data_IF_037090941766
#
_entry.id   IF_037090941766
#
_cell.length_a   1.000
_cell.length_b   1.000
_cell.length_c   1.000
_cell.angle_alpha   90.00
_cell.angle_beta   90.00
_cell.angle_gamma   90.00
#
_symmetry.space_group_name_H-M   'P 1'
#
loop_
_entity.id
_entity.type
_entity.pdbx_description
1 polymer ?
#
# COMPACT_ATOMS: atom_id res chain seq x y z
N UNK A 1 -20.09 -22.89 -1.63
CA UNK A 1 -18.83 -22.49 -2.29
C UNK A 1 -17.31 -23.11 -2.15
N UNK A 2 -17.04 -23.87 -2.69
CA UNK A 2 -16.07 -25.11 -1.72
C UNK A 2 -14.79 -24.27 -1.46
N UNK A 3 -14.01 -24.75 -0.82
CA UNK A 3 -12.48 -24.18 0.15
C UNK A 3 -11.63 -23.84 -1.49
N UNK A 4 -11.32 -24.29 -1.75
CA UNK A 4 -10.33 -24.25 -3.39
C UNK A 4 -11.00 -23.24 -4.27
N UNK A 5 -12.61 -23.37 -4.67
CA UNK A 5 -13.13 -22.00 -5.44
C UNK A 5 -12.72 -20.74 -4.73
N UNK A 6 -12.72 -20.50 -3.43
CA UNK A 6 -12.58 -19.57 -2.92
C UNK A 6 -11.02 -18.99 -2.57
N UNK A 7 -10.02 -19.49 -2.78
CA UNK A 7 -8.65 -19.58 -3.06
C UNK A 7 -8.61 -19.23 -4.52
N UNK A 8 -9.52 -19.91 -5.55
CA UNK A 8 -8.92 -19.85 -6.76
C UNK A 8 -9.58 -18.40 -6.88
N UNK A 9 -10.42 -17.88 -6.64
CA UNK A 9 -11.17 -16.27 -6.37
C UNK A 9 -10.39 -15.10 -6.13
N UNK A 10 -9.80 -15.72 -5.01
CA UNK A 10 -8.72 -14.49 -4.60
C UNK A 10 -7.59 -14.24 -5.68
N UNK A 11 -6.98 -15.57 -5.82
CA UNK A 11 -5.81 -15.72 -7.00
C UNK A 11 -6.07 -14.89 -8.60
N UNK A 12 -7.49 -15.16 -9.01
CA UNK A 12 -8.03 -15.13 -9.88
C UNK A 12 -7.87 -13.37 -10.13
N UNK A 13 -8.69 -12.98 -8.87
CA UNK A 13 -9.37 -11.32 -8.85
C UNK A 13 -8.38 -10.41 -8.25
N UNK A 14 -6.91 -11.28 -8.02
CA UNK A 14 -5.78 -10.36 -6.88
C UNK A 14 -6.03 -9.01 -8.14
N UNK A 15 -6.01 -8.70 -9.17
CA UNK A 15 -5.86 -7.45 -9.85
C UNK A 15 -6.73 -6.04 -9.37
N UNK A 16 -7.92 -6.39 -8.90
CA UNK A 16 -9.20 -5.95 -7.88
C UNK A 16 -8.73 -5.49 -6.65
N UNK A 17 -7.67 -6.08 -5.73
CA UNK A 17 -7.04 -5.80 -4.74
C UNK A 17 -5.95 -5.18 -4.26
N UNK A 18 -4.92 -5.79 -5.23
CA UNK A 18 -3.57 -5.62 -4.99
C UNK A 18 -3.43 -4.54 -6.05
N UNK A 19 -2.71 -3.37 -5.92
CA UNK A 19 -2.48 -2.44 -5.99
C UNK A 19 -1.02 -2.41 -5.66
N UNK A 20 0.22 -2.34 -7.17
CA UNK A 20 1.17 -2.95 -7.33
C UNK A 20 1.30 -0.97 -7.55
N UNK A 21 1.90 -0.18 -6.44
CA UNK A 21 2.12 1.17 -6.71
C UNK A 21 3.35 1.26 -7.45
N UNK A 22 3.53 1.64 -9.10
CA UNK A 22 4.39 1.79 -9.81
C UNK A 22 5.17 3.29 -9.19
N UNK A 23 6.12 3.05 -8.32
CA UNK A 23 7.22 3.58 -7.74
C UNK A 23 7.46 5.36 -8.64
N UNK A 24 8.15 4.57 -10.13
CA UNK A 24 7.87 6.24 -10.78
C UNK A 24 6.69 6.90 -11.44
N UNK A 25 5.81 6.40 -11.16
CA UNK A 25 3.99 6.76 -10.99
C UNK A 25 3.84 7.89 -10.06
N UNK A 26 4.27 7.48 -8.80
CA UNK A 26 4.09 7.83 -7.45
C UNK A 26 5.13 9.16 -7.54
N UNK A 27 6.15 8.55 -7.90
CA UNK A 27 7.37 10.35 -7.83
C UNK A 27 6.96 10.92 -8.94
N UNK A 28 6.65 10.38 -10.15
CA UNK A 28 5.89 11.49 -11.16
C UNK A 28 5.21 12.40 -10.65
N UNK A 29 3.71 11.54 -9.92
CA UNK A 29 2.97 12.74 -9.53
C UNK A 29 3.00 13.36 -8.66
N UNK A 30 3.98 13.21 -7.37
CA UNK A 30 4.82 13.46 -6.57
C UNK A 30 5.16 14.54 -6.64
N UNK A 31 6.60 14.89 -7.76
CA UNK A 31 7.01 15.62 -8.68
C UNK A 31 6.89 16.77 -9.74
N UNK A 32 6.03 16.30 -10.65
CA UNK A 32 5.46 16.89 -11.99
C UNK A 32 4.27 17.50 -11.68
N UNK A 33 3.30 17.02 -10.29
CA UNK A 33 1.98 18.08 -10.45
C UNK A 33 2.65 19.49 -9.66
N UNK A 34 3.55 19.22 -8.53
CA UNK A 34 4.28 20.67 -8.11
C UNK A 34 4.96 21.07 -9.37
N UNK A 35 5.91 20.58 -10.00
CA UNK A 35 6.79 21.10 -11.07
C UNK A 35 5.76 21.83 -12.06
N UNK A 36 4.90 21.37 -12.41
CA UNK A 36 3.72 22.04 -13.41
C UNK A 36 2.96 22.80 -12.73
N UNK A 37 2.67 22.93 -11.53
CA UNK A 37 1.89 24.23 -10.85
C UNK A 37 3.03 25.14 -10.85
N UNK A 38 4.17 24.62 -10.35
CA UNK A 38 5.06 26.60 -10.48
C UNK A 38 5.36 26.36 -11.65
N UNK A 39 5.34 26.33 -13.06
CA UNK A 39 5.76 26.26 -14.23
C UNK A 39 4.63 27.13 -14.54
N UNK A 40 3.87 26.79 -14.47
CA UNK A 40 2.12 27.63 -14.84
C UNK A 40 2.20 28.69 -13.88
N UNK A 41 2.64 28.82 -12.49
CA UNK A 41 3.20 30.35 -11.55
C UNK A 41 3.77 30.93 -12.42
N UNK A 42 5.20 30.59 -12.76
CA UNK A 42 6.00 31.38 -13.16
C UNK A 42 5.55 32.16 -14.96
N UNK A 43 4.62 31.17 -15.17
CA UNK A 43 4.01 32.00 -16.52
C UNK A 43 2.92 32.97 -16.04
N UNK A 44 2.34 33.09 -14.89
CA UNK A 44 1.72 34.21 -14.15
C UNK A 44 1.89 35.06 -13.48
N UNK A 45 3.36 35.04 -12.19
CA UNK A 45 4.24 35.79 -11.85
C UNK A 45 4.49 36.44 -12.48
N UNK A 46 5.24 36.64 -13.73
CA UNK A 46 5.42 37.63 -14.96
C UNK A 46 4.30 37.96 -15.10
N UNK A 47 3.04 37.83 -15.16
CA UNK A 47 2.24 38.70 -15.20
C UNK A 47 1.51 39.42 -13.73
N UNK A 48 2.21 39.27 -13.03
CA UNK A 48 1.97 40.17 -11.70
C UNK A 48 1.00 40.11 -10.61
N UNK A 49 0.60 38.53 -9.73
CA UNK A 49 0.00 38.52 -9.18
C UNK A 49 0.25 37.69 -7.62
N UNK A 50 0.00 38.28 -6.14
CA UNK A 50 0.88 38.05 -4.82
C UNK A 50 0.04 37.17 -4.68
N UNK A 51 -0.97 36.13 -5.15
CA UNK A 51 -2.03 35.24 -4.97
C UNK A 51 -1.49 33.84 -4.72
N UNK A 52 -0.34 33.91 -5.48
CA UNK A 52 0.09 32.75 -5.83
C UNK A 52 0.90 31.44 -5.19
N UNK A 53 1.51 32.07 -4.49
CA UNK A 53 2.25 30.85 -3.67
C UNK A 53 1.76 30.25 -3.25
N UNK A 54 0.69 30.69 -2.41
CA UNK A 54 -0.17 30.07 -1.51
C UNK A 54 -1.33 28.96 -2.02
N UNK A 55 -1.51 28.84 -3.46
CA UNK A 55 -2.00 28.14 -3.88
C UNK A 55 -1.48 26.89 -4.87
N UNK A 56 -0.52 26.93 -4.98
CA UNK A 56 0.84 26.06 -5.56
C UNK A 56 0.95 24.91 -4.18
N UNK A 57 1.19 25.28 -3.19
CA UNK A 57 1.90 24.65 -1.95
C UNK A 57 0.32 23.90 -1.41
N UNK A 58 -0.61 24.36 -1.70
CA UNK A 58 -1.88 23.42 -1.30
C UNK A 58 -2.32 22.32 -2.14
N UNK A 59 -2.39 22.62 -3.72
CA UNK A 59 -2.91 22.12 -4.53
C UNK A 59 -1.43 20.77 -4.57
N UNK A 60 -0.28 21.25 -4.80
CA UNK A 60 0.55 19.73 -4.32
C UNK A 60 0.46 18.88 -2.98
N UNK A 61 0.06 19.67 -1.99
CA UNK A 61 -0.39 19.30 -0.52
C UNK A 61 -1.68 18.04 -1.06
N UNK A 62 -2.50 18.02 -1.57
CA UNK A 62 -4.13 17.50 -2.03
C UNK A 62 -3.42 16.42 -2.66
N UNK A 63 -2.90 16.63 -3.74
CA UNK A 63 -2.30 15.15 -4.81
C UNK A 63 -1.33 14.26 -3.59
N UNK A 64 -0.50 15.12 -2.68
CA UNK A 64 0.13 13.88 -1.37
C UNK A 64 -0.93 13.47 -0.84
N UNK A 65 -1.54 13.69 -0.14
CA UNK A 65 -3.04 13.25 0.62
C UNK A 65 -3.52 12.75 -0.14
N UNK A 66 -3.88 12.50 -1.79
CA UNK A 66 -4.77 11.92 -2.13
C UNK A 66 -3.97 10.58 -2.82
N UNK A 67 -2.41 10.36 -3.10
CA UNK A 67 -1.80 9.52 -2.75
C UNK A 67 -1.64 8.76 -1.65
N UNK A 68 -2.01 8.88 -0.36
CA UNK A 68 -1.80 8.29 0.76
C UNK A 68 -3.02 7.91 1.12
N UNK A 69 -4.34 8.36 0.62
CA UNK A 69 -5.09 8.13 0.47
C UNK A 69 -5.23 6.24 0.11
N UNK A 70 -4.73 6.73 -1.65
CA UNK A 70 -4.84 5.23 -2.14
C UNK A 70 -4.00 4.14 -1.73
N UNK A 71 -2.67 4.77 -0.75
CA UNK A 71 -1.66 3.73 -0.74
C UNK A 71 -2.35 3.08 0.66
N UNK A 72 -3.33 3.29 1.51
CA UNK A 72 -3.79 3.05 2.47
C UNK A 72 -5.39 2.26 1.85
N UNK A 73 -5.48 3.06 1.37
CA UNK A 73 -6.75 1.97 0.44
C UNK A 73 -6.10 0.49 -0.16
N UNK A 74 -5.13 0.55 -1.09
CA UNK A 74 -4.29 -0.39 -1.59
C UNK A 74 -4.42 -1.24 -0.21
N UNK A 75 -3.81 -1.13 0.83
CA UNK A 75 -3.11 -1.95 1.58
C UNK A 75 -4.65 -2.51 2.52
N UNK A 76 -5.37 -1.88 2.39
CA UNK A 76 -6.85 -2.53 3.19
C UNK A 76 -7.15 -3.31 2.14
N UNK A 77 -7.54 -3.15 0.99
CA UNK A 77 -7.80 -4.24 -0.15
C UNK A 77 -7.05 -5.32 0.19
N UNK A 78 -5.91 -5.33 -0.33
CA UNK A 78 -4.90 -6.37 -0.23
C UNK A 78 -5.01 -7.14 1.25
N UNK A 79 -5.09 -6.77 2.48
CA UNK A 79 -4.85 -7.43 3.69
C UNK A 79 -6.43 -7.57 3.93
N UNK A 80 -7.57 -7.41 2.95
CA UNK A 80 -8.84 -7.71 3.63
C UNK A 80 -8.95 -8.92 2.32
N UNK A 81 -8.18 -9.08 1.20
CA UNK A 81 -7.82 -10.24 0.21
C UNK A 81 -7.12 -11.28 0.88
N UNK A 82 -6.61 -10.71 1.55
CA UNK A 82 -5.31 -11.97 2.42
C UNK A 82 -6.29 -12.51 3.38
N UNK A 83 -7.16 -11.66 4.46
CA UNK A 83 -7.84 -12.79 5.48
C UNK A 83 -8.32 -14.13 4.47
N UNK A 84 -9.43 -13.58 3.69
CA UNK A 84 -10.10 -14.50 3.00
C UNK A 84 -9.74 -15.94 2.11
N UNK A 85 -8.27 -15.41 1.89
CA UNK A 85 -7.19 -16.35 0.74
C UNK A 85 -6.68 -17.22 2.05
N UNK A 86 -6.05 -16.65 3.28
CA UNK A 86 -6.00 -17.76 4.37
C UNK A 86 -6.92 -18.49 5.12
N UNK A 87 -8.04 -18.23 5.07
CA UNK A 87 -9.14 -18.80 5.56
C UNK A 87 -9.54 -19.27 4.27
N UNK A 88 -9.28 -19.28 3.24
CA UNK A 88 -9.79 -20.55 2.26
C UNK A 88 -8.88 -21.46 2.29
N UNK A 89 -7.50 -21.39 2.35
CA UNK A 89 -6.76 -22.50 2.57
C UNK A 89 -6.66 -23.61 3.87
N UNK A 90 -6.78 -22.67 5.21
CA UNK A 90 -7.38 -23.49 6.30
C UNK A 90 -8.56 -24.21 5.96
N UNK A 91 -9.88 -23.59 5.20
CA UNK A 91 -10.53 -23.98 4.85
C UNK A 91 -10.50 -25.64 3.96
N UNK A 92 -9.66 -25.87 3.23
CA UNK A 92 -8.87 -26.54 1.88
C UNK A 92 -8.33 -27.44 2.97
N UNK A 93 -7.23 -27.22 4.01
CA UNK A 93 -6.87 -27.97 4.67
C UNK A 93 -8.16 -29.08 5.68
N UNK A 94 -8.50 -27.98 6.16
CA UNK A 94 -10.10 -29.10 7.23
C UNK A 94 -10.32 -30.25 6.07
N UNK A 95 -11.25 -29.69 4.66
CA UNK A 95 -11.91 -30.72 4.35
C UNK A 95 -11.10 -32.09 3.88
N UNK A 96 -9.71 -31.76 3.75
CA UNK A 96 -8.53 -32.88 3.74
C UNK A 96 -8.44 -33.44 4.91
N UNK A 97 -9.09 -33.53 6.18
CA UNK A 97 -8.85 -34.02 7.42
C UNK A 97 -7.64 -33.63 8.23
N UNK A 98 -7.22 -32.57 7.91
CA UNK A 98 -6.29 -31.86 8.61
C UNK A 98 -6.30 -30.79 9.51
N UNK A 99 -5.85 -30.74 10.72
CA UNK A 99 -6.21 -29.70 11.86
C UNK A 99 -6.16 -28.55 11.65
N UNK A 100 -6.44 -27.64 11.81
CA UNK A 100 -6.52 -26.07 11.15
C UNK A 100 -6.17 -25.13 12.40
N UNK A 101 -6.73 -25.17 13.59
CA UNK A 101 -6.67 -24.69 14.94
C UNK A 101 -5.75 -23.61 14.64
N UNK A 102 -4.91 -23.57 14.22
CA UNK A 102 -3.46 -22.63 14.39
C UNK A 102 -3.08 -21.73 12.85
N UNK A 103 -4.04 -22.70 11.97
CA UNK A 103 -3.92 -21.95 11.03
C UNK A 103 -5.69 -20.75 10.83
N UNK A 104 -6.50 -21.44 11.87
CA UNK A 104 -7.46 -20.71 11.83
C UNK A 104 -7.26 -19.24 12.63
N UNK A 105 -6.27 -19.43 13.88
CA UNK A 105 -5.87 -18.43 14.76
C UNK A 105 -4.97 -17.58 13.87
N UNK A 106 -4.04 -18.01 13.06
CA UNK A 106 -3.59 -16.74 12.14
C UNK A 106 -4.27 -16.34 11.27
N UNK A 107 -5.59 -16.62 10.42
CA UNK A 107 -6.17 -16.03 9.34
C UNK A 107 -7.22 -15.15 10.10
N UNK A 108 -7.70 -15.63 11.32
CA UNK A 108 -8.62 -14.47 11.82
C UNK A 108 -7.64 -12.91 12.56
N UNK A 109 -6.62 -13.57 12.97
CA UNK A 109 -5.41 -12.49 13.51
C UNK A 109 -5.09 -11.32 12.23
N UNK A 110 -5.05 -11.52 11.00
CA UNK A 110 -4.70 -11.12 9.93
C UNK A 110 -5.67 -10.52 9.38
N UNK A 111 -7.41 -11.33 9.68
CA UNK A 111 -8.45 -10.32 9.46
C UNK A 111 -8.61 -8.62 10.41
N UNK A 112 -8.13 -8.99 11.34
CA UNK A 112 -8.35 -7.84 12.41
C UNK A 112 -7.24 -7.09 12.30
N UNK A 113 -6.58 -6.96 11.37
CA UNK A 113 -5.86 -5.68 11.30
C UNK A 113 -6.59 -4.30 11.16
N UNK A 114 -7.57 -4.02 11.27
CA UNK A 114 -8.19 -2.54 11.67
C UNK A 114 -7.91 -1.60 10.29
N UNK A 115 -7.51 -1.68 9.45
CA UNK A 115 -6.98 -0.79 8.27
C UNK A 115 -7.92 0.20 7.36
N UNK A 116 -9.38 -0.42 8.02
CA UNK A 116 -10.74 0.18 7.67
C UNK A 116 -10.46 1.74 8.49
N UNK A 117 -10.34 1.81 9.47
CA UNK A 117 -10.40 2.86 10.52
C UNK A 117 -9.13 4.35 9.65
N UNK A 118 -8.30 3.68 9.50
CA UNK A 118 -6.85 4.75 8.80
C UNK A 118 -7.08 4.72 7.72
N UNK A 119 -7.85 4.41 6.69
CA UNK A 119 -8.20 4.41 5.34
C UNK A 119 -9.66 5.50 5.09
N UNK A 120 -10.50 5.32 6.13
CA UNK A 120 -11.47 6.42 6.05
C UNK A 120 -10.81 7.26 6.99
N UNK A 121 -9.62 7.79 8.07
CA UNK A 121 -9.47 8.89 8.25
C UNK A 121 -8.45 9.85 7.69
N UNK A 122 -7.38 8.93 6.41
CA UNK A 122 -7.09 9.87 5.46
C UNK A 122 -8.00 9.83 4.35
N UNK A 123 -8.44 9.03 3.89
CA UNK A 123 -9.79 9.87 3.53
C UNK A 123 -10.70 10.92 3.37
N UNK A 124 -11.11 11.13 4.79
CA UNK A 124 -12.14 12.99 5.16
C UNK A 124 -10.64 13.88 4.81
N UNK A 125 -9.45 13.26 5.69
CA UNK A 125 -8.57 14.38 5.69
C UNK A 125 -8.44 14.84 4.01
N UNK A 126 -8.17 13.80 3.01
CA UNK A 126 -8.33 14.07 2.03
C UNK A 126 -9.65 15.22 1.16
N UNK A 127 -10.41 14.68 1.84
CA UNK A 127 -11.77 15.62 0.98
C UNK A 127 -12.30 16.90 1.84
N UNK A 128 -11.40 16.96 3.37
CA UNK A 128 -11.36 18.41 4.14
C UNK A 128 -10.39 19.44 3.34
N UNK A 129 -9.35 18.72 2.75
CA UNK A 129 -8.23 19.61 2.02
C UNK A 129 -8.58 20.10 1.09
N UNK A 130 -9.03 19.49 0.14
CA UNK A 130 -10.45 19.43 -1.29
C UNK A 130 -10.91 20.54 -1.06
N UNK A 131 -11.47 20.39 -0.14
CA UNK A 131 -12.68 21.20 -0.27
C UNK A 131 -12.25 22.71 0.27
N UNK A 132 -11.35 22.58 1.21
CA UNK A 132 -10.73 23.58 2.24
C UNK A 132 -10.02 24.61 1.20
N UNK A 133 -9.27 24.14 -0.42
CA UNK A 133 -8.61 24.89 -0.92
C UNK A 133 -9.35 25.12 -2.42
N UNK A 134 -10.40 24.23 -2.37
CA UNK A 134 -11.67 25.00 -3.57
C UNK A 134 -12.09 26.21 -3.43
N UNK A 135 -12.29 26.43 -1.76
CA UNK A 135 -13.20 27.01 -1.02
C UNK A 135 -12.31 28.16 -0.54
N UNK A 136 -10.89 28.23 -0.57
CA UNK A 136 -9.86 29.22 -1.02
C UNK A 136 -9.89 29.59 -1.98
N UNK A 137 -9.81 29.01 -2.81
CA UNK A 137 -9.57 29.57 -4.68
C UNK A 137 -10.88 30.83 -5.18
N UNK A 138 -12.48 29.70 -4.54
CA UNK A 138 -13.18 30.60 -4.82
C UNK A 138 -13.26 31.88 -4.59
N UNK A 139 -12.94 31.77 -3.06
CA UNK A 139 -13.69 33.25 -2.49
C UNK A 139 -12.49 34.34 -2.34
N UNK A 140 -11.16 33.87 -2.74
CA UNK A 140 -9.89 34.89 -2.81
C UNK A 140 -10.33 35.99 -3.57
N UNK A 141 -10.89 36.18 -4.45
CA UNK A 141 -11.24 37.51 -4.83
C UNK A 141 -12.29 38.42 -3.93
N UNK A 142 -12.79 37.81 -2.92
CA UNK A 142 -13.99 38.29 -2.09
C UNK A 142 -13.80 38.82 -0.55
N UNK A 143 -12.83 37.80 -0.35
CA UNK A 143 -12.26 37.45 1.17
C UNK A 143 -11.32 38.63 1.59
N UNK A 144 -11.68 39.42 1.62
CA UNK A 144 -10.58 40.67 2.86
C UNK A 144 -10.45 40.48 4.44
N UNK A 145 -10.01 38.79 4.22
CA UNK A 145 -9.77 38.13 5.83
C UNK A 145 -8.62 38.93 6.10
N UNK A 146 -9.25 39.63 6.58
CA UNK A 146 -8.35 40.54 7.90
C UNK A 146 -6.68 39.75 8.96
N UNK A 147 -5.93 40.10 8.87
CA UNK A 147 -4.87 39.60 9.93
C UNK A 147 -3.97 38.57 9.73
N UNK A 148 -4.66 37.04 9.83
CA UNK A 148 -3.53 35.90 9.08
C UNK A 148 -3.03 36.10 8.31
N UNK A 149 -1.28 36.51 8.35
CA UNK A 149 -1.05 36.16 7.39
C UNK A 149 -1.07 34.63 6.76
N UNK A 150 -1.19 34.72 5.42
CA UNK A 150 -1.27 33.73 4.34
C UNK A 150 -0.57 32.85 4.58
N UNK A 151 0.78 32.95 4.75
CA UNK A 151 2.16 32.35 5.50
C UNK A 151 2.35 31.48 6.46
N UNK A 152 1.36 32.22 7.67
CA UNK A 152 1.12 31.58 8.69
C UNK A 152 -0.09 29.99 8.37
N UNK A 153 -0.57 30.42 7.63
CA UNK A 153 -1.79 29.25 7.15
C UNK A 153 -1.48 28.50 6.26
N UNK A 154 -0.65 28.64 5.02
CA UNK A 154 0.70 27.91 4.53
C UNK A 154 1.63 26.71 5.32
N UNK A 155 2.14 27.29 6.13
CA UNK A 155 2.80 26.69 6.86
C UNK A 155 2.54 25.47 8.01
N UNK A 156 1.21 26.37 8.55
CA UNK A 156 0.67 25.12 9.19
C UNK A 156 -0.17 23.87 8.70
N UNK A 157 -0.45 24.65 7.21
CA UNK A 157 -0.94 23.32 6.31
C UNK A 157 -0.12 22.20 5.99
N UNK A 158 1.43 22.87 5.54
CA UNK A 158 2.46 21.99 5.28
C UNK A 158 3.05 21.04 6.56
N UNK A 159 3.28 21.59 7.66
CA UNK A 159 3.67 21.13 9.28
C UNK A 159 1.99 19.93 9.26
N UNK A 160 1.59 19.99 9.04
CA UNK A 160 0.00 19.31 9.62
C UNK A 160 0.52 18.05 8.14
N UNK A 161 0.59 18.22 6.93
CA UNK A 161 0.56 17.58 5.75
C UNK A 161 2.10 16.39 5.58
N UNK A 162 2.99 16.86 6.41
CA UNK A 162 4.44 16.25 6.88
C UNK A 162 3.73 15.41 8.16
N UNK A 163 3.13 15.54 9.03
CA UNK A 163 3.15 15.13 10.09
C UNK A 163 2.14 13.58 9.67
N UNK A 164 0.98 13.98 8.66
CA UNK A 164 0.02 12.51 7.81
C UNK A 164 1.00 11.84 7.45
N UNK A 165 1.83 12.56 6.54
CA UNK A 165 2.49 11.42 5.51
C UNK A 165 3.74 10.84 6.55
N UNK A 166 3.81 11.06 7.53
CA UNK A 166 5.12 10.35 8.57
C UNK A 166 4.09 8.98 9.31
N UNK A 167 3.17 9.69 9.76
CA UNK A 167 2.63 8.64 10.15
C UNK A 167 1.62 7.58 9.95
N UNK A 168 1.16 7.84 8.56
CA UNK A 168 0.57 7.16 7.88
C UNK A 168 1.91 5.97 7.11
N UNK A 169 2.96 6.52 6.52
CA UNK A 169 3.95 5.79 6.16
C UNK A 169 4.41 4.85 7.59
N UNK A 170 4.72 5.29 8.59
CA UNK A 170 5.24 4.74 9.54
C UNK A 170 3.84 3.34 9.83
N UNK A 171 2.81 3.90 9.70
CA UNK A 171 1.52 3.15 9.55
C UNK A 171 1.81 1.85 8.69
N UNK A 172 1.62 1.73 7.76
CA UNK A 172 1.63 1.25 6.68
C UNK A 172 2.49 0.19 6.30
N UNK A 173 4.08 1.03 7.24
CA UNK A 173 5.41 0.00 7.41
C UNK A 173 4.89 -1.19 8.43
N UNK A 174 4.58 -0.92 9.64
CA UNK A 174 3.95 -1.05 10.83
C UNK A 174 3.07 -2.65 10.05
N UNK A 175 1.82 -2.28 9.72
CA UNK A 175 0.77 -3.28 9.13
C UNK A 175 1.12 -3.89 8.01
N UNK A 176 2.26 -3.86 6.97
CA UNK A 176 2.98 -4.78 6.21
C UNK A 176 3.42 -5.92 6.95
N UNK A 177 4.65 -5.22 7.46
CA UNK A 177 6.04 -6.21 8.45
C UNK A 177 4.83 -6.72 9.44
N UNK A 178 3.71 -6.70 9.99
CA UNK A 178 3.18 -7.52 11.03
C UNK A 178 2.41 -8.55 9.90
N UNK A 179 1.43 -7.78 8.72
CA UNK A 179 0.83 -9.26 8.10
C UNK A 179 1.79 -9.95 7.56
N UNK A 180 2.71 -9.39 7.05
CA UNK A 180 3.78 -10.26 6.39
C UNK A 180 4.25 -11.59 7.07
N UNK A 181 4.48 -10.87 8.21
CA UNK A 181 4.82 -12.21 8.94
C UNK A 181 3.81 -12.82 9.38
N UNK A 182 2.69 -12.66 9.86
CA UNK A 182 1.77 -13.94 9.80
C UNK A 182 1.36 -14.61 8.46
N UNK A 183 1.50 -14.06 7.28
CA UNK A 183 1.34 -14.79 6.11
C UNK A 183 2.44 -15.69 6.25
N UNK A 184 4.22 -15.85 6.63
CA UNK A 184 5.17 -16.24 6.41
C UNK A 184 4.72 -17.59 7.31
N UNK A 185 4.59 -17.27 8.62
CA UNK A 185 3.81 -18.21 9.87
C UNK A 185 3.13 -19.04 9.20
N UNK A 186 2.06 -18.53 8.61
CA UNK A 186 0.55 -19.21 8.29
C UNK A 186 0.95 -20.30 7.14
N UNK A 187 2.06 -19.71 6.23
CA UNK A 187 2.46 -21.09 4.80
C UNK A 187 3.29 -21.84 5.27
N UNK A 188 4.12 -21.78 6.30
CA UNK A 188 5.08 -22.40 6.70
C UNK A 188 3.78 -23.77 7.01
N UNK A 189 3.16 -23.19 8.69
CA UNK A 189 2.69 -24.41 9.35
C UNK A 189 1.61 -25.34 8.00
N UNK A 190 1.03 -24.42 6.82
CA UNK A 190 0.23 -24.86 5.77
C UNK A 190 0.95 -26.36 5.20
N UNK A 191 2.38 -25.34 4.51
CA UNK A 191 3.30 -26.67 4.03
C UNK A 191 3.65 -27.72 5.17
N UNK A 192 3.70 -27.53 6.44
CA UNK A 192 3.78 -28.25 7.40
C UNK A 192 3.08 -29.72 7.28
N UNK A 193 1.27 -28.95 7.30
CA UNK A 193 0.33 -29.93 7.39
C UNK A 193 -0.11 -30.77 6.35
N UNK A 194 0.15 -29.77 5.27
CA UNK A 194 -0.26 -30.36 3.79
C UNK A 194 0.61 -30.65 2.57
N UNK A 195 1.92 -30.43 2.68
CA UNK A 195 2.79 -30.97 1.97
C UNK A 195 3.15 -31.89 1.59
N UNK A 196 2.26 -32.77 2.52
CA UNK A 196 2.65 -34.30 1.82
C UNK A 196 1.65 -34.63 0.76
N UNK A 197 -0.16 -34.07 0.75
CA UNK A 197 -0.76 -33.94 -0.01
C UNK A 197 -0.86 -33.52 -1.06
N UNK A 198 -0.19 -32.26 -1.08
CA UNK A 198 -0.14 -31.40 -2.28
C UNK A 198 1.13 -31.79 -3.35
N UNK A 199 2.43 -32.51 -2.54
CA UNK A 199 3.76 -32.68 -2.85
C UNK A 199 4.67 -31.38 -3.17
N UNK A 200 4.38 -30.50 -1.66
CA UNK A 200 4.59 -29.02 -1.98
C UNK A 200 5.38 -28.72 -0.77
N UNK A 201 6.40 -27.87 -0.87
CA UNK A 201 7.32 -27.89 -0.15
C UNK A 201 7.85 -26.08 0.49
N UNK A 202 7.13 -25.60 -0.48
CA UNK A 202 8.39 -24.45 -0.45
C UNK A 202 7.46 -23.44 0.02
N UNK A 203 7.26 -23.01 1.70
CA UNK A 203 6.68 -21.73 2.06
C UNK A 203 7.16 -20.26 1.53
N UNK A 204 6.30 -19.49 1.94
CA UNK A 204 6.09 -18.07 1.40
C UNK A 204 7.72 -17.88 2.55
N UNK A 205 8.63 -16.88 1.90
CA UNK A 205 10.15 -16.43 2.58
C UNK A 205 10.17 -15.15 1.94
N UNK A 206 10.21 -14.09 3.12
CA UNK A 206 10.38 -12.66 2.17
C UNK A 206 11.15 -12.14 3.05
N UNK A 207 12.42 -11.16 2.54
CA UNK A 207 12.88 -10.32 3.74
C UNK A 207 12.03 -9.20 4.51
N UNK A 208 11.16 -8.79 4.36
CA UNK A 208 9.88 -7.63 4.62
C UNK A 208 10.01 -8.06 6.12
N UNK A 209 9.84 -9.36 6.17
CA UNK A 209 10.63 -9.54 8.16
C UNK A 209 11.49 -9.03 8.78
N UNK A 210 12.60 -9.17 8.21
CA UNK A 210 14.18 -9.20 8.47
C UNK A 210 14.39 -7.74 9.04
N UNK A 211 13.73 -6.73 8.41
CA UNK A 211 13.82 -5.45 8.67
C UNK A 211 13.27 -5.50 10.07
N UNK A 212 13.62 -5.69 11.28
CA UNK A 212 13.13 -5.13 12.50
C UNK A 212 13.15 -3.53 12.01
N UNK A 213 12.12 -3.14 12.11
CA UNK A 213 12.60 -1.68 11.37
C UNK A 213 12.49 -0.77 12.75
N UNK A 214 13.95 -0.25 13.13
CA UNK A 214 14.35 0.71 14.07
C UNK A 214 13.56 1.80 13.16
N UNK A 215 12.99 2.30 14.03
CA UNK A 215 12.44 3.55 13.40
C UNK A 215 12.81 4.45 14.03
N UNK A 216 13.98 4.51 14.62
CA UNK A 216 14.68 5.71 15.57
C UNK A 216 15.67 6.17 13.96
N UNK A 217 16.47 5.61 13.45
CA UNK A 217 16.86 6.19 12.19
C UNK A 217 16.05 7.20 11.50
N UNK A 218 15.14 6.88 11.12
CA UNK A 218 13.87 7.26 10.27
C UNK A 218 12.85 8.45 10.94
N UNK A 219 13.18 8.78 12.65
CA UNK A 219 12.76 10.20 12.84
C UNK A 219 13.34 10.66 13.25
N UNK A 220 14.99 10.60 13.38
CA UNK A 220 16.21 11.53 13.27
C UNK A 220 16.32 11.95 11.77
N UNK A 221 16.17 10.89 10.94
CA UNK A 221 16.14 11.76 9.51
C UNK A 221 15.34 12.62 9.12
N UNK A 222 13.90 12.35 9.77
CA UNK A 222 12.43 13.25 9.35
C UNK A 222 12.95 14.84 10.28
N UNK A 223 13.05 14.72 11.66
CA UNK A 223 13.88 15.86 12.07
C UNK A 223 14.86 16.77 11.28
N UNK A 224 15.80 15.91 11.36
CA UNK A 224 17.20 16.81 10.41
C UNK A 224 16.62 17.01 8.87
N UNK A 225 15.80 16.53 8.39
CA UNK A 225 15.78 17.13 6.86
C UNK A 225 14.50 17.75 6.51
N UNK A 226 13.89 18.24 8.13
CA UNK A 226 12.70 19.08 7.77
C UNK A 226 11.92 18.52 7.17
N UNK A 227 11.28 17.08 6.79
CA UNK A 227 10.26 16.38 5.91
C UNK A 227 10.81 16.22 4.88
N UNK A 228 11.78 16.08 4.74
CA UNK A 228 12.28 15.87 2.84
C UNK A 228 12.39 14.60 3.01
N UNK A 229 12.88 13.94 3.94
CA UNK A 229 13.25 12.82 4.14
C UNK A 229 11.89 12.02 4.02
N UNK A 230 10.37 12.55 4.20
CA UNK A 230 9.26 11.86 4.49
C UNK A 230 8.92 10.96 2.79
N UNK A 231 9.21 11.85 1.80
CA UNK A 231 8.96 11.40 0.46
C UNK A 231 10.10 9.69 0.34
N UNK A 232 11.13 10.09 0.67
CA UNK A 232 12.15 8.70 0.17
C UNK A 232 11.49 7.86 1.18
N UNK A 233 10.82 7.80 2.64
CA UNK A 233 10.54 6.93 3.55
C UNK A 233 9.01 6.28 2.85
N UNK A 234 8.25 7.09 1.98
CA UNK A 234 7.07 6.55 1.65
C UNK A 234 7.40 5.89 0.44
N UNK A 235 8.60 6.42 -0.58
CA UNK A 235 9.38 5.47 -1.67
C UNK A 235 9.43 3.98 -0.61
N UNK A 236 10.45 3.84 0.06
CA UNK A 236 10.74 2.83 1.05
C UNK A 236 9.71 2.02 1.02
N UNK A 237 8.68 2.49 1.90
CA UNK A 237 7.21 1.86 2.21
C UNK A 237 6.58 1.51 1.25
N UNK A 238 6.71 1.65 0.19
CA UNK A 238 5.82 0.99 -1.08
C UNK A 238 7.13 0.07 -1.62
N UNK A 239 7.93 0.34 -1.64
CA UNK A 239 9.03 -0.76 -2.49
C UNK A 239 8.47 -2.24 -1.66
N UNK A 240 8.57 -1.47 -0.29
CA UNK A 240 8.73 -2.95 0.70
C UNK A 240 6.98 -4.00 0.60
N UNK A 241 6.02 -3.08 0.11
CA UNK A 241 4.82 -3.30 -0.18
C UNK A 241 4.77 -4.08 -1.38
N UNK A 242 5.31 -3.73 -2.49
CA UNK A 242 5.46 -3.90 -3.68
C UNK A 242 6.19 -5.32 -3.55
N UNK A 243 7.31 -5.78 -2.83
CA UNK A 243 8.30 -7.03 -2.92
C UNK A 243 7.43 -8.38 -2.12
N UNK A 244 6.44 -7.60 -0.65
CA UNK A 244 5.65 -8.51 0.23
C UNK A 244 4.63 -8.84 -1.20
N UNK A 245 3.88 -8.10 -1.96
CA UNK A 245 3.13 -8.79 -3.10
C UNK A 245 3.73 -9.78 -4.28
N UNK A 246 4.69 -9.62 -4.30
CA UNK A 246 5.10 -10.28 -5.59
C UNK A 246 5.98 -11.35 -4.84
N UNK A 247 6.14 -11.60 -3.63
CA UNK A 247 6.38 -12.77 -3.16
C UNK A 247 5.33 -13.63 -2.84
N UNK A 248 4.71 -12.76 -2.60
CA UNK A 248 3.04 -13.63 -2.38
C UNK A 248 2.74 -14.11 -3.42
N UNK A 249 2.54 -13.72 -4.53
CA UNK A 249 2.27 -14.03 -5.72
C UNK A 249 3.11 -15.47 -6.55
N UNK A 250 4.22 -15.39 -5.92
CA UNK A 250 5.32 -16.21 -6.39
C UNK A 250 4.75 -17.69 -5.42
N UNK A 251 4.48 -17.10 -4.57
CA UNK A 251 3.92 -18.45 -3.37
C UNK A 251 2.35 -18.70 -4.25
N UNK A 252 1.38 -18.05 -4.69
CA UNK A 252 0.22 -18.41 -4.74
C UNK A 252 0.02 -19.21 -6.59
N UNK A 253 0.86 -18.52 -7.41
CA UNK A 253 0.92 -19.68 -8.70
C UNK A 253 1.93 -20.83 -8.49
N UNK A 254 2.92 -21.41 -7.21
CA UNK A 254 3.34 -22.88 -7.55
C UNK A 254 2.43 -23.40 -6.25
N UNK A 255 1.73 -22.81 -5.49
CA UNK A 255 0.73 -23.46 -4.37
C UNK A 255 -0.78 -23.79 -5.37
N UNK A 256 -1.30 -22.73 -6.40
CA UNK A 256 -2.11 -23.36 -7.49
C UNK A 256 -2.14 -24.31 -8.73
N UNK A 257 -0.69 -24.12 -9.01
CA UNK A 257 0.11 -25.81 -9.26
C UNK A 257 -0.45 -26.98 -8.80
N UNK A 258 0.54 -26.92 -7.44
CA UNK A 258 0.22 -28.21 -6.79
C UNK A 258 -1.29 -28.75 -5.94
N UNK A 259 -1.99 -27.67 -5.74
CA UNK A 259 -3.79 -28.00 -5.51
C UNK A 259 -3.77 -28.54 -7.22
N UNK A 260 -4.05 -28.10 -7.74
CA UNK A 260 -4.77 -28.33 -9.32
C UNK A 260 -4.20 -29.60 -9.35
N UNK A 261 -3.06 -30.37 -9.30
CA UNK A 261 -2.47 -31.92 -9.44
C UNK A 261 -2.98 -32.35 -8.85
N UNK A 262 -3.25 -32.33 -7.00
CA UNK A 262 -3.86 -33.16 -6.15
C UNK A 262 -5.12 -32.82 -6.70
N UNK A 263 -6.03 -32.09 -7.21
CA UNK A 263 -7.46 -32.60 -7.78
C UNK A 263 -7.65 -33.08 -8.72
N UNK A 264 -6.22 -33.88 -9.33
CA UNK A 264 -6.40 -34.53 -10.79
C UNK A 264 -6.06 -33.77 -12.17
N UNK A 265 -5.60 -32.63 -11.85
CA UNK A 265 -5.58 -31.85 -13.74
C UNK A 265 -4.38 -32.66 -13.68
N UNK A 266 -4.20 -32.46 -15.02
CA UNK A 266 -3.48 -33.56 -15.62
C UNK A 266 -2.24 -32.00 -16.65
N UNK A 267 -2.49 -31.31 -16.97
CA UNK A 267 -1.95 -30.32 -17.76
C UNK A 267 -2.14 -28.59 -17.25
N UNK A 268 -1.37 -28.63 -16.12
CA UNK A 268 -1.35 -27.15 -15.41
C UNK A 268 -0.40 -25.83 -16.77
N UNK A 269 -0.89 -25.63 -17.52
CA UNK A 269 -0.12 -24.54 -18.69
C UNK A 269 0.23 -23.04 -17.63
N UNK A 270 1.39 -23.27 -17.29
CA UNK A 270 1.82 -21.35 -16.87
C UNK A 270 1.58 -20.29 -18.13
N UNK A 271 0.79 -19.49 -18.49
CA UNK A 271 0.82 -18.41 -19.67
C UNK A 271 1.65 -17.40 -18.79
N UNK A 272 2.78 -17.41 -20.05
CA UNK A 272 4.46 -16.85 -19.59
C UNK A 272 4.38 -15.44 -19.48
N UNK A 273 3.14 -15.13 -20.10
CA UNK A 273 3.05 -13.60 -20.01
C UNK A 273 2.75 -12.59 -18.23
N UNK A 274 2.63 -13.73 -17.28
CA UNK A 274 2.95 -13.07 -15.70
C UNK A 274 4.63 -12.98 -15.68
N UNK A 275 5.09 -13.74 -16.16
CA UNK A 275 6.69 -13.98 -15.95
C UNK A 275 7.62 -12.71 -16.63
N UNK A 276 7.37 -12.24 -17.74
CA UNK A 276 8.33 -11.36 -18.00
C UNK A 276 7.19 -10.03 -17.71
N UNK A 277 6.37 -9.86 -16.84
CA UNK A 277 5.76 -8.77 -16.49
C UNK A 277 6.59 -8.43 -14.75
N UNK A 278 6.19 -9.87 -14.21
CA UNK A 278 7.01 -9.71 -13.33
C UNK A 278 8.49 -9.49 -12.72
N UNK A 279 9.12 -10.32 -13.56
CA UNK A 279 10.57 -9.91 -13.84
C UNK A 279 10.37 -8.43 -14.25
N UNK A 280 10.04 -7.82 -15.38
CA UNK A 280 10.09 -6.94 -15.50
C UNK A 280 9.69 -5.94 -14.65
N UNK A 281 8.90 -6.10 -13.59
CA UNK A 281 8.90 -5.26 -12.46
C UNK A 281 9.45 -5.56 -11.17
N UNK A 282 9.63 -6.97 -11.10
CA UNK A 282 11.62 -6.96 -10.17
C UNK A 282 12.69 -6.37 -10.40
N UNK A 283 12.95 -6.44 -12.17
CA UNK A 283 14.18 -5.69 -12.38
C UNK A 283 13.79 -4.02 -12.29
N UNK A 284 12.46 -3.84 -12.17
CA UNK A 284 12.35 -2.49 -11.90
C UNK A 284 12.05 -1.92 -10.56
N UNK A 285 12.10 -3.35 -9.48
CA UNK A 285 12.53 -2.81 -7.68
C UNK A 285 14.24 -3.51 -7.32
N UNK A 286 14.62 -3.91 -8.22
CA UNK A 286 15.93 -4.47 -7.55
C UNK A 286 17.46 -3.10 -8.00
#
# INVERSE_FOLDING_TARGET
MDAADRFLNCVIKRSDFDSLFRVGAILMLMVLVPLTVIFIMLQILVAGSGLMDTGVTLVAWTAVLYILYLEVKGLNSHCSRDAEWMASLAAYARSRGRGTDELDSLAESASAAGTGRIMQATKYTFIAFAVANTSMAVFTGDLDIGSLPHTVLSWAATAMIAVELVLTSIYILKTVSKHDSEQCAFTSLFVEDMGDVLGFDSPMVTDVTKAKSDLLPHILLLAVTLGIYSLFFNLFVVHRMNLHISCQWAYEEDLLEAMAKAEGATDVRRIERSRKKSAMLMDMVS
#
